data_IF_721178092709
#
_entry.id   IF_721178092709
#
_cell.length_a   1.000
_cell.length_b   1.000
_cell.length_c   1.000
_cell.angle_alpha   90.00
_cell.angle_beta   90.00
_cell.angle_gamma   90.00
#
_symmetry.space_group_name_H-M   'P 1'
#
loop_
_entity.id
_entity.type
_entity.pdbx_description
1 polymer ?
#
# COMPACT_ATOMS: atom_id res chain seq x y z
N UNK A 1 30.95 -1.69 6.40
CA UNK A 1 30.05 -0.83 5.75
C UNK A 1 28.89 -0.97 5.93
N UNK A 2 28.46 -2.17 5.79
CA UNK A 2 27.21 -3.09 6.16
C UNK A 2 26.57 -2.94 7.31
N UNK A 3 27.05 -2.86 8.38
CA UNK A 3 26.04 -2.12 9.63
C UNK A 3 25.89 -0.43 10.04
N UNK A 4 26.18 0.13 9.52
CA UNK A 4 26.10 1.57 8.93
C UNK A 4 25.14 1.95 7.88
N UNK A 5 24.77 0.86 6.55
CA UNK A 5 23.60 1.07 5.98
C UNK A 5 22.53 0.81 6.37
N UNK A 6 22.62 -0.89 7.45
CA UNK A 6 21.52 -1.16 7.96
C UNK A 6 20.84 -0.37 8.86
N UNK A 7 21.89 0.47 9.93
CA UNK A 7 21.20 1.46 10.82
C UNK A 7 20.28 2.68 10.11
N UNK A 8 21.31 3.24 9.18
CA UNK A 8 20.49 4.16 7.94
C UNK A 8 19.22 3.54 7.50
N UNK A 9 18.52 2.71 7.44
CA UNK A 9 17.09 2.08 7.63
C UNK A 9 16.69 2.27 8.55
N UNK A 10 16.93 1.43 9.49
CA UNK A 10 16.15 1.49 10.65
C UNK A 10 16.17 2.28 11.30
N UNK A 11 16.47 3.95 11.10
CA UNK A 11 16.39 5.18 11.84
C UNK A 11 15.36 5.90 10.35
N UNK A 12 15.09 4.99 9.26
CA UNK A 12 14.39 6.31 8.28
C UNK A 12 15.44 6.91 8.26
N UNK A 13 16.55 7.36 7.55
CA UNK A 13 17.45 8.12 7.12
C UNK A 13 17.66 7.70 5.67
N UNK A 14 16.92 6.63 4.72
CA UNK A 14 16.81 6.62 3.67
C UNK A 14 16.69 8.14 2.27
N UNK A 15 17.81 7.83 1.70
CA UNK A 15 17.86 9.37 0.88
C UNK A 15 17.06 10.11 -0.03
N UNK A 16 15.96 9.54 -0.26
CA UNK A 16 14.64 9.45 -0.41
C UNK A 16 13.74 10.64 0.22
N UNK A 17 14.13 10.20 1.43
CA UNK A 17 13.07 10.71 2.23
C UNK A 17 13.55 12.04 2.90
N UNK A 18 15.28 12.23 3.26
CA UNK A 18 15.56 13.41 3.41
C UNK A 18 15.63 14.50 2.53
N UNK A 19 15.03 14.00 1.05
CA UNK A 19 15.57 15.23 0.28
C UNK A 19 13.36 15.44 0.57
N UNK A 20 12.74 15.14 1.05
CA UNK A 20 11.29 15.00 0.17
C UNK A 20 11.17 15.98 2.16
N UNK A 21 12.00 16.10 3.33
CA UNK A 21 11.92 16.76 4.29
C UNK A 21 12.51 17.77 4.26
N UNK A 22 13.56 18.42 3.51
CA UNK A 22 14.34 19.16 2.89
C UNK A 22 12.81 20.01 2.22
N UNK A 23 12.32 19.61 0.77
CA UNK A 23 11.53 20.38 0.39
C UNK A 23 9.86 20.58 1.03
N UNK A 24 10.02 19.99 2.19
CA UNK A 24 8.40 20.24 2.89
C UNK A 24 8.80 21.19 4.18
N UNK A 25 10.10 21.65 4.63
CA UNK A 25 10.00 22.95 5.47
C UNK A 25 11.45 24.07 4.76
N UNK A 26 11.28 23.79 3.22
CA UNK A 26 11.61 24.60 2.38
C UNK A 26 10.94 25.18 1.55
N UNK A 27 10.07 25.80 1.52
CA UNK A 27 9.14 26.67 0.49
C UNK A 27 10.24 26.98 0.19
N UNK A 28 9.94 27.32 -1.87
CA UNK A 28 10.89 27.94 -2.97
C UNK A 28 11.34 29.14 -2.63
N UNK A 29 12.59 29.06 -1.55
CA UNK A 29 13.20 30.70 -1.49
C UNK A 29 14.30 29.90 -1.40
N UNK A 30 15.23 29.44 -2.94
CA UNK A 30 16.25 29.04 -2.96
C UNK A 30 17.76 29.57 -2.15
N UNK A 31 17.66 31.31 -1.86
CA UNK A 31 18.54 32.15 -1.47
C UNK A 31 18.13 32.97 -0.51
N UNK A 32 16.63 33.13 0.42
CA UNK A 32 16.01 34.20 1.53
C UNK A 32 16.69 33.24 2.43
N UNK A 33 16.77 32.11 3.07
CA UNK A 33 17.37 31.49 4.46
C UNK A 33 18.38 31.62 4.34
N UNK A 34 19.89 31.39 3.52
CA UNK A 34 20.91 31.46 4.13
C UNK A 34 21.00 33.18 3.90
N UNK A 35 20.58 33.97 3.66
CA UNK A 35 20.70 35.27 3.86
C UNK A 35 20.12 35.75 4.82
N UNK A 36 18.79 35.86 5.66
CA UNK A 36 18.07 35.16 6.72
C UNK A 36 19.41 35.03 7.48
N UNK A 37 19.50 33.60 8.10
CA UNK A 37 20.52 33.16 9.06
C UNK A 37 21.60 34.11 9.53
N UNK A 38 21.87 33.98 7.49
CA UNK A 38 23.27 35.37 7.96
C UNK A 38 22.94 36.99 8.85
N UNK A 39 21.73 37.31 8.11
CA UNK A 39 21.38 38.45 8.97
C UNK A 39 21.39 38.30 10.26
N UNK A 40 20.89 37.55 10.75
CA UNK A 40 20.41 36.96 12.34
C UNK A 40 21.70 36.80 12.82
N UNK A 41 22.79 36.01 12.42
CA UNK A 41 24.46 35.54 13.08
C UNK A 41 24.65 37.21 13.19
N UNK A 42 24.09 38.10 12.43
CA UNK A 42 25.51 39.12 12.42
C UNK A 42 24.44 40.47 13.93
N UNK A 43 23.14 40.58 13.93
CA UNK A 43 22.21 40.81 14.71
C UNK A 43 23.09 40.29 16.37
N UNK A 44 23.05 38.94 16.59
CA UNK A 44 22.97 38.50 17.67
C UNK A 44 24.62 38.68 18.02
N UNK A 45 25.40 38.67 16.94
CA UNK A 45 26.75 39.16 17.03
C UNK A 45 27.43 41.09 17.32
N UNK A 46 26.54 41.74 16.93
CA UNK A 46 26.26 42.82 17.31
C UNK A 46 26.00 42.99 19.04
N UNK A 47 24.66 42.08 19.20
CA UNK A 47 24.33 42.15 20.68
C UNK A 47 24.90 42.00 21.51
N UNK A 48 25.91 40.91 21.91
CA UNK A 48 26.86 40.24 21.96
C UNK A 48 27.98 41.18 22.33
N UNK A 49 28.51 41.78 21.75
CA UNK A 49 29.49 42.88 21.47
C UNK A 49 28.93 43.96 22.22
N UNK A 50 27.81 44.44 22.40
CA UNK A 50 26.83 45.39 23.09
C UNK A 50 27.27 45.14 24.46
N UNK A 51 26.46 44.05 24.72
CA UNK A 51 26.33 43.13 25.98
C UNK A 51 27.88 43.44 26.98
N UNK A 52 29.07 42.99 26.32
CA UNK A 52 30.28 42.72 26.71
C UNK A 52 31.15 44.25 27.14
N UNK A 53 30.68 45.28 26.41
CA UNK A 53 30.77 46.88 26.47
C UNK A 53 29.81 47.11 27.63
N UNK A 54 28.58 47.52 27.79
CA UNK A 54 27.99 47.94 29.28
C UNK A 54 28.56 47.07 30.32
N UNK A 55 28.80 45.98 30.45
CA UNK A 55 29.85 44.97 31.45
C UNK A 55 31.19 45.45 31.94
N UNK A 56 31.69 46.00 31.14
CA UNK A 56 32.59 46.93 31.25
C UNK A 56 32.98 47.93 32.04
N UNK A 57 32.04 48.64 32.19
CA UNK A 57 31.53 49.81 33.00
C UNK A 57 30.68 49.51 33.68
N UNK A 58 29.95 48.29 34.37
CA UNK A 58 28.95 48.58 35.92
C UNK A 58 29.77 48.19 36.74
N UNK A 59 29.60 48.87 38.42
CA UNK A 59 29.89 47.58 39.11
C UNK A 59 29.06 46.82 39.63
N UNK A 60 28.86 44.90 39.24
CA UNK A 60 27.71 44.65 39.59
C UNK A 60 27.24 44.22 40.83
N UNK A 61 25.94 44.80 40.99
CA UNK A 61 25.47 44.69 42.28
C UNK A 61 24.32 43.12 42.15
N UNK A 62 24.16 42.08 43.46
CA UNK A 62 23.33 40.98 42.97
C UNK A 62 22.25 40.60 42.50
N UNK A 63 21.43 41.92 42.17
CA UNK A 63 20.28 41.53 41.77
C UNK A 63 19.88 40.94 40.10
N UNK A 64 20.73 41.50 38.89
CA UNK A 64 20.80 41.12 37.96
C UNK A 64 20.28 39.72 37.25
N UNK A 65 20.52 38.72 38.06
CA UNK A 65 20.77 37.44 37.62
C UNK A 65 19.93 36.93 36.46
N UNK A 66 18.54 37.31 36.14
CA UNK A 66 17.47 37.03 34.92
C UNK A 66 18.42 37.55 33.87
N UNK A 67 18.94 38.88 33.77
CA UNK A 67 20.05 39.64 32.41
C UNK A 67 21.25 38.33 31.80
N UNK A 68 21.65 37.52 33.29
CA UNK A 68 22.42 36.36 33.06
C UNK A 68 21.88 35.40 32.29
N UNK A 69 20.56 35.16 32.44
CA UNK A 69 19.97 33.80 31.99
C UNK A 69 19.37 34.13 30.59
N UNK A 70 19.90 35.37 29.68
CA UNK A 70 19.01 35.71 28.46
C UNK A 70 20.73 35.51 27.77
N UNK A 71 21.74 35.72 28.51
CA UNK A 71 22.60 35.67 27.77
C UNK A 71 23.01 34.30 27.29
N UNK A 72 22.78 33.57 28.24
CA UNK A 72 22.84 31.92 27.83
C UNK A 72 21.98 31.23 27.14
N UNK A 73 21.27 32.02 26.71
CA UNK A 73 20.08 32.39 25.65
C UNK A 73 20.37 32.31 24.14
N UNK A 74 21.28 33.53 24.08
CA UNK A 74 21.50 33.97 23.27
C UNK A 74 22.96 32.70 22.15
N UNK A 75 23.54 32.60 23.41
CA UNK A 75 25.16 31.86 23.44
C UNK A 75 23.91 30.40 22.38
N UNK A 76 22.60 29.57 23.34
CA UNK A 76 22.60 28.74 22.10
C UNK A 76 22.00 28.37 21.68
N UNK A 77 21.00 29.62 21.30
CA UNK A 77 20.55 30.14 19.82
C UNK A 77 22.14 30.02 18.45
N UNK A 78 22.83 30.78 18.96
CA UNK A 78 24.23 30.60 18.28
C UNK A 78 24.28 29.59 17.71
N UNK A 79 24.75 28.50 18.73
CA UNK A 79 24.83 27.27 18.07
C UNK A 79 23.83 26.56 17.51
N UNK A 80 23.00 27.01 17.54
CA UNK A 80 22.25 26.36 17.09
C UNK A 80 21.55 26.47 15.26
N UNK A 81 22.37 27.69 15.20
CA UNK A 81 21.85 28.77 13.79
C UNK A 81 23.88 28.07 13.30
N UNK A 82 24.97 27.56 14.04
CA UNK A 82 25.53 27.36 13.27
C UNK A 82 25.48 25.88 13.13
N UNK A 83 24.85 25.29 13.95
CA UNK A 83 25.05 23.49 12.80
C UNK A 83 23.52 23.46 12.12
N UNK A 84 22.27 24.96 11.65
CA UNK A 84 21.34 24.59 10.72
C UNK A 84 22.71 25.14 9.51
N UNK A 85 23.80 26.16 9.47
CA UNK A 85 24.24 26.28 8.50
C UNK A 85 25.28 25.45 7.79
N UNK A 86 25.72 24.68 9.08
CA UNK A 86 26.86 23.31 8.54
C UNK A 86 26.13 22.32 7.87
N UNK A 87 24.74 22.03 8.14
CA UNK A 87 23.88 20.80 7.90
C UNK A 87 23.36 21.44 6.08
N UNK A 88 23.22 22.65 5.91
CA UNK A 88 23.07 23.38 4.55
C UNK A 88 23.97 23.14 3.67
N UNK A 89 25.02 23.11 4.20
CA UNK A 89 26.24 23.08 3.51
C UNK A 89 26.39 21.89 3.03
N UNK A 90 26.76 20.42 4.03
CA UNK A 90 26.90 19.19 3.72
C UNK A 90 25.91 18.65 2.64
N UNK A 91 24.41 19.33 3.09
CA UNK A 91 23.42 18.28 2.01
C UNK A 91 23.58 19.08 0.14
N UNK A 92 23.89 20.25 0.48
CA UNK A 92 24.33 21.10 -0.98
C UNK A 92 25.55 20.24 -1.59
N UNK A 93 26.64 19.71 -1.07
CA UNK A 93 28.10 19.27 -1.45
C UNK A 93 27.72 17.90 -1.84
N UNK A 94 26.76 17.04 -1.29
CA UNK A 94 26.20 15.57 -1.40
C UNK A 94 25.02 15.78 -2.61
N UNK A 95 24.57 16.93 -2.99
CA UNK A 95 23.23 16.73 -4.13
C UNK A 95 24.42 16.73 -5.28
N UNK A 96 24.88 17.94 -5.23
CA UNK A 96 25.91 17.99 -6.44
C UNK A 96 26.63 16.71 -6.73
N UNK A 97 27.00 16.25 -5.83
CA UNK A 97 28.03 14.96 -6.49
C UNK A 97 27.60 14.06 -6.47
N UNK A 98 26.30 13.83 -6.13
CA UNK A 98 25.43 12.83 -6.79
C UNK A 98 24.79 13.32 -8.39
N UNK A 99 24.10 14.34 -8.66
CA UNK A 99 23.79 14.82 -9.91
C UNK A 99 25.01 14.82 -10.90
N UNK A 100 26.52 14.87 -10.31
CA UNK A 100 27.56 14.87 -11.30
C UNK A 100 27.41 12.91 -11.97
N UNK A 101 27.59 12.18 -11.13
CA UNK A 101 27.38 10.81 -11.06
C UNK A 101 26.16 10.24 -11.75
N UNK A 102 24.89 10.90 -12.05
CA UNK A 102 23.58 10.12 -12.58
C UNK A 102 23.75 10.47 -13.89
N UNK A 103 24.29 11.84 -14.42
CA UNK A 103 24.70 12.81 -15.71
C UNK A 103 25.44 12.38 -17.02
N UNK A 104 25.72 10.82 -16.77
CA UNK A 104 26.67 10.29 -17.78
C UNK A 104 25.66 10.08 -19.03
N UNK A 105 25.34 10.75 -19.81
CA UNK A 105 24.28 10.32 -21.13
C UNK A 105 24.56 9.25 -21.75
N UNK A 106 25.89 8.34 -21.56
CA UNK A 106 25.70 7.32 -22.54
C UNK A 106 25.40 5.95 -21.94
N UNK A 107 25.05 5.89 -20.52
CA UNK A 107 24.66 4.78 -19.78
C UNK A 107 23.04 4.79 -20.04
N UNK A 108 22.51 5.50 -20.06
CA UNK A 108 20.95 5.95 -20.12
C UNK A 108 20.38 5.12 -21.51
N UNK A 109 21.06 5.79 -22.64
CA UNK A 109 20.66 5.93 -24.00
C UNK A 109 21.01 4.34 -24.41
N UNK A 110 22.14 3.63 -23.62
CA UNK A 110 22.34 1.98 -23.69
C UNK A 110 21.30 1.63 -23.28
N UNK A 111 21.05 1.37 -22.08
CA UNK A 111 19.56 1.08 -21.58
C UNK A 111 18.75 1.38 -22.56
N UNK A 112 18.32 2.24 -22.87
CA UNK A 112 16.93 2.41 -23.60
C UNK A 112 16.78 1.23 -24.68
N UNK A 113 17.99 1.81 -25.69
CA UNK A 113 18.19 0.46 -26.73
C UNK A 113 18.16 -0.81 -26.62
N UNK A 114 18.51 -1.46 -25.69
CA UNK A 114 18.61 -2.63 -24.81
C UNK A 114 17.11 -3.02 -24.44
N UNK A 115 16.03 -2.31 -24.11
CA UNK A 115 15.23 -2.18 -23.61
C UNK A 115 14.25 -2.39 -24.95
N UNK A 116 14.32 -1.70 -26.12
CA UNK A 116 13.40 -1.72 -27.31
C UNK A 116 13.73 -2.97 -27.93
N UNK A 117 14.64 -3.59 -27.94
CA UNK A 117 15.41 -4.96 -28.29
C UNK A 117 14.66 -5.81 -27.76
N UNK A 118 14.92 -5.52 -26.61
CA UNK A 118 13.94 -6.59 -25.78
C UNK A 118 12.69 -6.88 -25.75
N UNK A 119 11.94 -5.94 -25.66
CA UNK A 119 10.41 -5.32 -26.02
C UNK A 119 9.85 -5.92 -27.24
N UNK A 120 10.57 -5.94 -28.59
CA UNK A 120 10.53 -6.09 -29.64
C UNK A 120 10.39 -8.02 -30.00
N UNK A 121 12.14 -8.32 -29.44
CA UNK A 121 11.76 -9.80 -29.18
C UNK A 121 10.52 -10.12 -28.62
N UNK A 122 10.13 -9.94 -27.31
CA UNK A 122 9.12 -10.25 -26.88
C UNK A 122 7.99 -10.66 -27.51
N UNK A 123 7.18 -9.17 -28.82
CA UNK A 123 6.14 -9.02 -29.29
C UNK A 123 6.10 -10.09 -30.57
N UNK A 124 7.11 -10.74 -30.97
CA UNK A 124 7.48 -11.42 -31.96
C UNK A 124 7.44 -12.83 -31.19
N UNK A 125 7.94 -13.45 -30.38
CA UNK A 125 7.08 -14.63 -29.46
C UNK A 125 6.20 -14.52 -29.08
N UNK A 126 5.58 -13.52 -28.56
CA UNK A 126 3.63 -13.89 -28.36
C UNK A 126 3.37 -13.74 -29.89
N UNK A 127 3.41 -13.40 -31.08
CA UNK A 127 3.10 -13.63 -32.15
C UNK A 127 2.48 -15.28 -32.56
N UNK A 128 3.80 -15.65 -32.30
CA UNK A 128 4.49 -16.93 -32.81
C UNK A 128 3.48 -17.98 -31.72
N UNK A 129 3.74 -17.72 -30.58
CA UNK A 129 3.01 -18.74 -30.34
C UNK A 129 1.31 -18.25 -30.05
N UNK A 130 0.51 -17.49 -30.80
CA UNK A 130 -0.89 -16.90 -30.82
C UNK A 130 -1.28 -17.19 -32.41
N UNK A 131 -0.11 -17.51 -33.34
CA UNK A 131 -0.35 -18.39 -34.21
C UNK A 131 -0.06 -20.06 -34.13
N UNK A 132 0.48 -20.49 -32.89
CA UNK A 132 0.55 -22.22 -32.70
C UNK A 132 -0.67 -22.39 -32.15
N UNK A 133 -1.36 -21.54 -31.47
CA UNK A 133 -2.45 -21.74 -30.44
C UNK A 133 -3.99 -21.80 -31.91
N UNK A 134 -3.74 -20.88 -32.73
CA UNK A 134 -4.48 -21.00 -33.65
C UNK A 134 -4.69 -21.69 -34.83
N UNK A 135 -3.29 -22.88 -34.69
CA UNK A 135 -3.26 -24.39 -35.63
C UNK A 135 -3.64 -25.00 -35.03
N UNK A 136 -3.29 -24.90 -33.67
CA UNK A 136 -4.03 -26.82 -32.60
C UNK A 136 -5.23 -26.31 -32.07
N UNK A 137 -5.64 -25.45 -32.29
CA UNK A 137 -7.43 -24.65 -32.16
C UNK A 137 -7.95 -25.35 -34.25
N UNK A 138 -7.55 -25.15 -34.97
CA UNK A 138 -7.95 -26.03 -36.07
C UNK A 138 -7.88 -27.36 -35.95
N UNK A 139 -6.71 -27.66 -35.73
CA UNK A 139 -6.43 -29.35 -35.74
C UNK A 139 -7.18 -30.23 -34.54
N UNK A 140 -7.68 -29.49 -33.73
CA UNK A 140 -8.46 -30.31 -32.52
C UNK A 140 -9.67 -29.85 -33.04
N UNK A 141 -10.33 -28.90 -33.85
CA UNK A 141 -12.17 -29.29 -34.48
C UNK A 141 -11.58 -30.27 -35.79
N UNK A 142 -10.66 -30.41 -36.57
CA UNK A 142 -10.81 -31.19 -37.38
C UNK A 142 -10.82 -32.79 -36.97
N UNK A 143 -9.92 -32.93 -35.58
CA UNK A 143 -9.90 -33.91 -35.10
C UNK A 143 -11.46 -34.42 -34.48
N UNK A 144 -12.18 -33.79 -34.02
CA UNK A 144 -13.70 -33.83 -33.67
C UNK A 144 -14.49 -34.12 -34.49
N UNK A 145 -14.08 -33.03 -35.82
CA UNK A 145 -15.01 -33.70 -37.30
C UNK A 145 -14.03 -35.08 -37.78
N UNK A 146 -13.26 -35.39 -37.80
CA UNK A 146 -13.00 -36.53 -37.88
C UNK A 146 -13.54 -37.62 -36.99
N UNK A 147 -13.30 -37.69 -35.70
CA UNK A 147 -13.96 -38.29 -34.66
C UNK A 147 -15.64 -38.41 -34.82
N UNK A 148 -16.15 -37.71 -35.19
CA UNK A 148 -17.77 -37.70 -35.66
C UNK A 148 -18.43 -38.41 -36.75
N UNK A 149 -17.48 -38.23 -37.88
CA UNK A 149 -17.19 -38.72 -39.07
C UNK A 149 -16.93 -40.83 -38.90
N UNK A 150 -15.73 -40.94 -37.99
CA UNK A 150 -15.66 -42.29 -37.91
C UNK A 150 -17.05 -42.78 -36.85
N UNK A 151 -17.57 -42.01 -36.25
CA UNK A 151 -18.24 -42.74 -35.19
C UNK A 151 -19.67 -42.77 -35.77
N UNK A 152 -20.10 -42.10 -37.10
CA UNK A 152 -21.37 -42.61 -38.18
C UNK A 152 -21.81 -44.31 -37.83
N UNK A 153 -20.37 -44.79 -37.90
CA UNK A 153 -20.05 -46.52 -38.11
C UNK A 153 -20.86 -47.08 -36.77
N UNK A 154 -21.35 -46.44 -35.45
CA UNK A 154 -21.61 -46.89 -34.35
C UNK A 154 -22.63 -46.33 -34.01
N UNK A 155 -24.08 -47.33 -34.41
CA UNK A 155 -25.98 -46.84 -34.47
C UNK A 155 -25.31 -47.07 -32.65
N UNK A 156 -25.33 -46.34 -31.62
CA UNK A 156 -25.68 -46.50 -30.10
C UNK A 156 -25.70 -45.02 -29.32
N UNK A 157 -26.03 -44.82 -28.51
CA UNK A 157 -25.69 -43.75 -27.81
C UNK A 157 -25.97 -42.22 -28.23
N UNK A 158 -26.63 -41.85 -29.45
CA UNK A 158 -27.19 -40.46 -29.46
C UNK A 158 -27.36 -39.41 -28.18
N UNK A 159 -26.40 -39.63 -27.09
CA UNK A 159 -26.37 -38.82 -25.99
C UNK A 159 -25.79 -37.89 -25.26
N UNK A 160 -24.65 -37.48 -26.12
CA UNK A 160 -23.11 -37.68 -25.03
C UNK A 160 -22.45 -35.90 -26.17
N UNK A 161 -22.98 -35.48 -27.17
CA UNK A 161 -22.45 -34.30 -27.89
C UNK A 161 -23.13 -33.19 -28.11
N UNK A 162 -24.73 -33.09 -27.88
CA UNK A 162 -25.41 -31.07 -27.84
C UNK A 162 -25.65 -30.93 -26.53
N UNK A 163 -25.08 -31.59 -25.53
CA UNK A 163 -25.23 -30.95 -24.14
C UNK A 163 -23.74 -29.92 -23.51
N UNK A 164 -23.68 -28.99 -24.50
CA UNK A 164 -22.69 -27.96 -24.15
C UNK A 164 -23.17 -26.55 -24.56
N UNK A 165 -24.31 -26.44 -25.32
CA UNK A 165 -25.01 -25.21 -25.64
C UNK A 165 -25.87 -24.42 -25.02
N UNK A 166 -26.80 -25.39 -24.32
CA UNK A 166 -27.97 -24.48 -24.09
C UNK A 166 -28.65 -25.63 -22.61
N UNK A 167 -28.05 -25.93 -21.47
CA UNK A 167 -28.95 -26.07 -20.31
C UNK A 167 -28.06 -25.60 -18.94
N UNK A 168 -29.07 -24.79 -18.72
CA UNK A 168 -30.16 -24.88 -17.58
C UNK A 168 -29.52 -25.93 -16.65
N UNK A 169 -29.58 -24.83 -15.17
CA UNK A 169 -30.18 -25.43 -13.73
C UNK A 169 -29.50 -26.45 -13.15
N UNK A 170 -28.28 -27.13 -13.40
CA UNK A 170 -27.91 -28.00 -12.54
C UNK A 170 -27.54 -27.19 -11.38
N UNK A 171 -27.79 -27.88 -10.00
CA UNK A 171 -27.01 -27.10 -9.27
C UNK A 171 -25.70 -26.80 -9.04
N UNK A 172 -25.04 -26.15 -8.95
CA UNK A 172 -23.74 -26.15 -9.51
C UNK A 172 -23.50 -26.74 -7.41
N UNK A 173 -22.91 -27.60 -7.62
CA UNK A 173 -22.35 -28.31 -6.62
C UNK A 173 -20.96 -27.61 -5.71
N UNK A 174 -20.98 -26.53 -4.67
CA UNK A 174 -19.99 -25.71 -4.73
C UNK A 174 -20.23 -25.00 -3.19
N UNK A 175 -19.42 -24.54 -2.94
CA UNK A 175 -19.71 -23.72 -1.80
C UNK A 175 -18.43 -22.78 -2.29
N UNK A 176 -19.30 -21.17 -1.49
CA UNK A 176 -18.51 -19.81 -2.21
C UNK A 176 -19.23 -19.01 -2.24
N UNK A 177 -19.05 -17.86 -1.71
CA UNK A 177 -19.81 -16.26 -1.60
C UNK A 177 -18.78 -15.14 -2.26
N UNK A 178 -19.78 -14.55 -2.40
CA UNK A 178 -19.34 -12.98 -2.71
C UNK A 178 -20.18 -12.07 -2.43
N UNK A 179 -19.91 -10.96 -1.48
CA UNK A 179 -20.67 -10.17 -0.90
C UNK A 179 -20.15 -8.25 -0.74
N UNK A 180 -20.27 -7.32 -0.90
CA UNK A 180 -19.83 -6.13 -0.70
C UNK A 180 -20.75 -4.86 0.04
N UNK A 181 -20.71 -4.27 0.20
CA UNK A 181 -21.29 -2.97 1.08
C UNK A 181 -21.87 -2.27 -0.22
N UNK A 182 -23.02 -1.78 0.04
CA UNK A 182 -23.54 -1.30 -0.84
C UNK A 182 -23.55 0.53 -0.17
N UNK A 183 -23.32 1.29 0.68
CA UNK A 183 -22.67 2.36 1.14
C UNK A 183 -21.76 2.15 2.08
N UNK A 184 -21.05 3.72 2.47
CA UNK A 184 -20.07 4.19 3.38
C UNK A 184 -20.46 3.16 4.54
N UNK A 185 -19.64 2.76 5.62
CA UNK A 185 -19.39 2.68 6.89
C UNK A 185 -18.73 3.78 7.58
N UNK A 186 -19.34 4.98 8.25
CA UNK A 186 -18.97 6.39 8.71
C UNK A 186 -18.10 6.32 9.75
N UNK A 187 -18.15 5.21 10.75
CA UNK A 187 -17.08 5.14 11.86
C UNK A 187 -17.28 4.08 12.61
N UNK A 188 -15.91 3.01 12.03
CA UNK A 188 -16.58 1.12 12.68
C UNK A 188 -15.77 1.46 13.67
N UNK A 189 -16.25 1.54 15.01
CA UNK A 189 -15.12 1.35 16.62
C UNK A 189 -14.14 -0.16 16.14
N UNK A 190 -14.02 -0.18 17.31
CA UNK A 190 -13.27 -1.03 17.66
C UNK A 190 -14.19 -2.42 17.80
N UNK A 191 -13.75 -3.45 17.41
CA UNK A 191 -14.97 -5.03 17.16
C UNK A 191 -15.83 -4.64 16.50
N UNK A 192 -15.86 -3.73 15.67
CA UNK A 192 -17.04 -4.16 14.92
C UNK A 192 -17.42 -4.76 13.41
N UNK A 193 -18.14 -5.38 13.58
CA UNK A 193 -18.07 -6.26 12.52
C UNK A 193 -18.62 -6.13 11.10
N UNK A 194 -17.85 -5.68 9.97
CA UNK A 194 -18.16 -5.44 8.88
C UNK A 194 -19.52 -6.02 7.88
N UNK A 195 -20.00 -5.36 8.07
CA UNK A 195 -21.75 -5.85 7.27
C UNK A 195 -21.22 -5.89 5.90
N UNK A 196 -20.96 -6.86 5.00
CA UNK A 196 -21.41 -6.84 3.20
C UNK A 196 -22.70 -7.47 3.26
N UNK A 197 -23.58 -6.14 3.07
CA UNK A 197 -24.99 -6.40 2.80
C UNK A 197 -25.75 -6.96 1.34
N UNK A 198 -24.61 -6.49 0.24
CA UNK A 198 -25.11 -6.83 -0.56
C UNK A 198 -24.25 -8.06 -1.43
N UNK A 199 -25.32 -8.98 -1.32
CA UNK A 199 -24.58 -10.29 -1.83
C UNK A 199 -25.00 -10.69 -3.51
N UNK A 200 -23.74 -11.75 -4.43
CA UNK A 200 -23.86 -11.80 -5.72
C UNK A 200 -23.30 -13.19 -5.81
N UNK A 201 -23.19 -13.74 -4.89
CA UNK A 201 -22.95 -15.29 -4.80
C UNK A 201 -23.34 -15.86 -3.61
N UNK A 202 -24.09 -17.09 -3.11
CA UNK A 202 -24.18 -17.66 -1.83
C UNK A 202 -23.90 -19.20 -2.19
N UNK A 203 -23.44 -19.77 -2.99
CA UNK A 203 -23.50 -21.17 -3.44
C UNK A 203 -23.01 -21.83 -1.68
N UNK A 204 -24.17 -22.68 -1.48
CA UNK A 204 -23.98 -23.78 -0.28
C UNK A 204 -24.98 -22.59 1.00
N UNK A 205 -25.77 -21.37 0.59
CA UNK A 205 -25.77 -20.89 1.27
C UNK A 205 -25.42 -20.47 2.97
N UNK A 206 -23.95 -20.08 3.25
CA UNK A 206 -23.33 -19.68 4.26
C UNK A 206 -23.28 -18.70 4.51
N UNK A 207 -23.17 -17.75 3.78
CA UNK A 207 -23.20 -16.01 4.29
C UNK A 207 -24.62 -15.54 4.31
N UNK A 208 -24.47 -14.90 5.90
CA UNK A 208 -25.97 -14.54 5.84
C UNK A 208 -24.79 -12.66 5.62
N UNK A 209 -25.88 -12.09 4.73
CA UNK A 209 -26.34 -10.81 4.04
C UNK A 209 -26.36 -9.27 5.64
N UNK A 210 -27.13 -9.60 6.49
CA UNK A 210 -27.18 -8.89 7.42
C UNK A 210 -26.63 -9.02 8.67
N UNK A 211 -25.39 -10.14 8.71
CA UNK A 211 -24.98 -10.29 9.96
C UNK A 211 -23.19 -10.05 9.65
N UNK A 212 -22.85 -10.48 8.40
CA UNK A 212 -21.70 -9.91 7.69
C UNK A 212 -21.24 -11.47 7.82
N UNK A 213 -21.59 -12.42 8.25
CA UNK A 213 -20.89 -13.61 8.52
C UNK A 213 -21.24 -14.78 8.23
N UNK A 214 -20.38 -15.11 7.13
CA UNK A 214 -20.17 -16.82 6.56
C UNK A 214 -19.91 -17.91 7.67
N UNK A 215 -20.76 -18.62 8.11
CA UNK A 215 -20.85 -20.36 8.63
C UNK A 215 -20.98 -21.72 7.54
N UNK A 216 -20.39 -21.88 7.59
CA UNK A 216 -19.24 -23.24 6.95
C UNK A 216 -20.18 -24.49 7.03
N UNK A 217 -20.34 -24.56 5.52
CA UNK A 217 -21.80 -25.48 5.50
C UNK A 217 -21.13 -27.07 5.73
N UNK A 218 -19.58 -26.94 5.35
CA UNK A 218 -19.13 -28.79 5.25
C UNK A 218 -17.28 -28.37 6.05
N UNK A 219 -16.74 -29.45 6.04
CA UNK A 219 -15.73 -29.19 6.82
C UNK A 219 -14.57 -29.12 5.38
N UNK A 220 -13.75 -28.40 5.27
CA UNK A 220 -12.43 -28.48 4.38
C UNK A 220 -11.77 -27.28 4.14
N UNK A 221 -11.03 -27.33 3.19
CA UNK A 221 -10.00 -26.38 2.92
C UNK A 221 -10.72 -24.71 2.18
N UNK A 222 -10.45 -23.81 3.08
CA UNK A 222 -11.11 -22.49 2.18
C UNK A 222 -9.99 -21.54 2.24
N UNK A 223 -10.74 -20.95 0.50
CA UNK A 223 -9.90 -19.20 0.51
C UNK A 223 -10.98 -18.53 0.87
N UNK A 224 -10.35 -17.78 1.72
CA UNK A 224 -11.45 -16.28 1.94
C UNK A 224 -10.13 -14.69 1.80
N UNK A 225 -10.88 -14.40 0.78
CA UNK A 225 -10.44 -12.52 0.35
C UNK A 225 -11.55 -11.88 1.25
N UNK A 226 -10.61 -10.47 1.66
CA UNK A 226 -11.59 -9.62 1.91
C UNK A 226 -11.13 -8.54 1.49
N UNK A 227 -11.72 -7.09 0.99
CA UNK A 227 -11.15 -5.93 1.12
C UNK A 227 -11.70 -4.44 1.63
N UNK A 228 -10.99 -3.74 2.22
CA UNK A 228 -10.92 -2.29 2.79
C UNK A 228 -10.42 -1.17 1.60
N UNK A 229 -11.64 -0.39 1.94
CA UNK A 229 -10.92 1.08 1.26
C UNK A 229 -11.36 1.63 2.27
N UNK A 230 -10.45 2.79 2.72
CA UNK A 230 -10.20 3.47 3.46
C UNK A 230 -10.74 5.02 2.96
N UNK A 231 -10.88 6.16 3.56
CA UNK A 231 -11.21 7.27 3.59
C UNK A 231 -9.73 8.15 3.38
N UNK A 232 -9.81 9.16 2.91
CA UNK A 232 -8.27 10.03 2.37
C UNK A 232 -7.55 10.24 3.82
N UNK A 233 -6.35 10.36 4.08
CA UNK A 233 -5.99 10.93 5.24
C UNK A 233 -6.15 10.45 6.76
N UNK A 234 -6.95 8.95 6.63
CA UNK A 234 -7.04 8.07 7.70
C UNK A 234 -6.38 6.20 7.52
N UNK A 235 -7.04 5.41 8.53
CA UNK A 235 -6.30 4.25 8.46
C UNK A 235 -7.22 3.48 9.19
N UNK A 236 -7.38 2.06 8.59
CA UNK A 236 -8.03 1.14 8.90
C UNK A 236 -7.32 -0.31 9.45
N UNK A 237 -7.64 -0.98 10.70
CA UNK A 237 -7.07 -2.27 10.41
C UNK A 237 -8.16 -3.54 10.66
N UNK A 238 -8.06 -4.13 9.69
CA UNK A 238 -9.43 -5.36 9.49
C UNK A 238 -8.81 -6.53 9.57
N UNK A 239 -9.59 -7.48 10.42
CA UNK A 239 -9.09 -9.00 10.80
C UNK A 239 -9.76 -9.91 10.30
N UNK A 240 -9.95 -10.96 9.68
CA UNK A 240 -11.04 -11.97 9.48
C UNK A 240 -10.67 -12.95 10.42
N UNK A 241 -11.76 -13.21 11.16
CA UNK A 241 -12.12 -13.81 12.46
C UNK A 241 -12.03 -14.90 12.02
N UNK A 242 -12.38 -16.44 12.52
CA UNK A 242 -12.92 -18.14 12.98
C UNK A 242 -13.13 -18.14 14.04
N UNK A 243 -14.01 -18.80 14.74
CA UNK A 243 -13.81 -18.93 15.88
C UNK A 243 -13.40 -18.39 16.92
N UNK A 244 -13.50 -16.70 16.94
CA UNK A 244 -13.15 -16.18 17.77
C UNK A 244 -11.22 -15.52 17.43
N UNK A 245 -10.42 -16.59 16.77
CA UNK A 245 -9.11 -16.57 16.52
C UNK A 245 -9.26 -15.47 15.08
N UNK A 246 -8.09 -14.22 15.51
CA UNK A 246 -7.52 -13.75 14.24
C UNK A 246 -6.40 -14.49 13.15
N UNK A 247 -7.66 -14.91 11.99
CA UNK A 247 -6.53 -15.20 11.15
C UNK A 247 -5.21 -14.66 10.34
N UNK A 248 -5.86 -13.13 10.19
CA UNK A 248 -5.52 -12.60 8.93
C UNK A 248 -5.63 -11.10 9.68
N UNK A 249 -4.70 -9.95 9.00
CA UNK A 249 -5.41 -9.05 9.45
C UNK A 249 -4.19 -7.51 8.61
N UNK A 250 -4.95 -6.82 7.75
CA UNK A 250 -4.85 -5.74 7.20
C UNK A 250 -4.75 -4.69 7.43
N UNK A 251 -4.13 -3.83 7.03
CA UNK A 251 -3.60 -2.38 7.35
C UNK A 251 -3.57 -1.43 6.15
N UNK A 252 -4.14 -0.45 6.09
CA UNK A 252 -4.94 0.88 5.02
C UNK A 252 -4.53 1.90 5.56
N UNK A 253 -4.32 2.97 4.94
CA UNK A 253 -4.07 4.07 5.10
C UNK A 253 -3.43 4.79 3.65
N UNK A 254 -4.35 6.06 3.78
CA UNK A 254 -4.08 7.01 2.15
C UNK A 254 -2.88 7.56 1.81
N UNK A 255 -2.62 6.55 0.56
CA UNK A 255 -1.07 5.95 0.28
C UNK A 255 -1.75 5.53 -0.54
N UNK A 256 -2.40 3.96 0.19
CA UNK A 256 -2.42 2.71 -0.74
C UNK A 256 -4.19 2.03 -0.38
N UNK A 257 -5.06 3.21 -1.28
CA UNK A 257 -6.37 3.40 -0.78
C UNK A 257 -7.45 2.27 -1.38
N UNK A 258 -7.02 1.03 -1.30
CA UNK A 258 -7.60 -0.10 -0.82
C UNK A 258 -6.57 -1.47 -0.51
N UNK A 259 -7.06 -1.74 0.61
CA UNK A 259 -6.17 -3.19 1.04
C UNK A 259 -7.05 -4.72 0.91
N UNK A 260 -5.84 -5.42 -0.09
CA UNK A 260 -6.77 -6.95 0.39
C UNK A 260 -6.14 -7.42 1.45
N UNK A 261 -7.13 -8.45 2.36
CA UNK A 261 -6.51 -9.72 2.94
C UNK A 261 -7.04 -10.84 2.41
N UNK A 262 -5.86 -12.13 2.27
CA UNK A 262 -6.27 -13.06 1.65
C UNK A 262 -5.68 -14.14 2.41
N UNK A 263 -6.96 -15.25 3.28
CA UNK A 263 -6.48 -16.43 3.94
C UNK A 263 -6.99 -17.74 3.74
N UNK A 264 -5.84 -18.56 3.50
CA UNK A 264 -6.49 -20.11 3.78
C UNK A 264 -6.19 -21.01 4.85
N UNK A 265 -7.54 -21.55 5.20
CA UNK A 265 -7.88 -22.21 6.30
C UNK A 265 -8.20 -23.17 6.41
N UNK A 266 -8.01 -24.58 7.29
CA UNK A 266 -8.97 -25.47 7.48
C UNK A 266 -10.19 -24.92 8.07
N UNK A 267 -11.34 -25.28 7.74
CA UNK A 267 -12.41 -25.10 8.79
C UNK A 267 -13.53 -25.93 8.74
N UNK A 268 -14.29 -25.99 9.87
CA UNK A 268 -14.88 -27.34 10.15
C UNK A 268 -16.68 -26.71 9.65
N UNK A 269 -17.41 -27.34 9.56
CA UNK A 269 -18.89 -27.21 9.78
C UNK A 269 -19.46 -26.15 10.68
N UNK A 270 -19.98 -25.56 10.81
CA UNK A 270 -20.47 -24.94 11.53
C UNK A 270 -19.54 -23.96 12.58
N UNK A 271 -18.46 -23.86 12.13
CA UNK A 271 -17.32 -22.58 12.41
C UNK A 271 -17.66 -21.22 11.57
N UNK A 272 -17.43 -20.18 12.27
CA UNK A 272 -18.32 -18.93 12.11
C UNK A 272 -16.79 -17.92 11.41
N UNK A 273 -16.87 -17.16 10.46
CA UNK A 273 -15.99 -16.87 9.84
C UNK A 273 -16.39 -15.40 9.35
N UNK A 274 -15.89 -14.32 9.54
CA UNK A 274 -16.44 -12.66 9.47
C UNK A 274 -15.14 -11.66 9.59
N UNK A 275 -15.63 -10.39 9.29
CA UNK A 275 -14.43 -9.34 9.14
C UNK A 275 -14.71 -7.95 9.80
N UNK A 276 -13.95 -8.18 10.95
CA UNK A 276 -14.30 -6.44 11.83
C UNK A 276 -13.06 -6.12 12.01
N UNK A 277 -13.33 -4.87 12.73
CA UNK A 277 -11.85 -3.70 12.96
C UNK A 277 -11.04 -4.02 13.90
N UNK A 278 -10.07 -3.88 13.86
CA UNK A 278 -8.80 -4.30 15.21
C UNK A 278 -9.85 -3.41 16.06
N UNK A 279 -9.43 -4.52 17.22
CA UNK A 279 -9.45 -3.68 18.69
C UNK A 279 -9.38 -2.93 19.46
N UNK A 280 -7.58 -2.46 19.05
CA UNK A 280 -6.83 -1.39 19.62
C UNK A 280 -6.71 -0.31 19.12
N UNK A 281 -6.70 -0.90 17.70
CA UNK A 281 -6.50 0.15 17.03
C UNK A 281 -7.00 -0.11 15.05
N UNK A 282 -8.81 0.17 15.54
CA UNK A 282 -9.50 -0.13 14.88
C UNK A 282 -9.72 1.07 13.62
N UNK A 283 -8.68 1.98 13.29
CA UNK A 283 -8.66 3.37 12.79
C UNK A 283 -9.29 4.33 13.11
N UNK A 284 -10.03 5.55 12.23
CA UNK A 284 -10.66 6.44 12.10
C UNK A 284 -11.54 6.80 11.23
N UNK A 285 -12.66 7.18 11.28
CA UNK A 285 -13.50 7.63 9.97
C UNK A 285 -14.20 6.50 9.37
N UNK A 286 -14.78 6.98 7.97
CA UNK A 286 -15.14 6.33 7.18
C UNK A 286 -14.59 4.59 6.38
N UNK A 287 -14.52 3.50 6.46
CA UNK A 287 -14.56 2.36 5.57
C UNK A 287 -15.73 3.19 4.39
N UNK A 288 -15.26 3.02 3.25
CA UNK A 288 -15.40 3.72 1.93
C UNK A 288 -16.23 2.44 1.21
N UNK A 289 -17.03 2.48 0.59
CA UNK A 289 -17.59 1.44 -0.50
C UNK A 289 -18.81 2.61 -1.38
N UNK A 290 -18.08 2.63 -2.62
CA UNK A 290 -19.33 3.51 -3.33
C UNK A 290 -18.76 2.72 -5.53
N UNK A 291 -19.34 3.46 -5.86
CA UNK A 291 -19.26 3.50 -7.38
C UNK A 291 -17.88 3.38 -7.86
N UNK A 292 -16.96 3.69 -7.39
CA UNK A 292 -15.42 4.53 -7.89
C UNK A 292 -14.24 2.94 -7.28
N UNK A 293 -15.21 1.95 -6.07
CA UNK A 293 -14.81 1.42 -5.60
C UNK A 293 -15.74 0.98 -4.49
N UNK A 294 -15.80 -1.00 -4.11
CA UNK A 294 -16.24 -1.36 -2.80
C UNK A 294 -15.37 -2.30 -2.36
N UNK A 295 -15.94 -2.00 -1.14
CA UNK A 295 -15.20 -2.86 0.07
C UNK A 295 -15.96 -4.17 -0.13
N UNK A 296 -15.40 -5.50 0.00
CA UNK A 296 -15.97 -6.96 -0.26
C UNK A 296 -15.58 -7.78 0.37
N UNK A 297 -16.23 -8.64 0.57
CA UNK A 297 -15.79 -10.03 0.96
C UNK A 297 -16.33 -11.79 0.08
N UNK A 298 -15.20 -12.46 0.26
CA UNK A 298 -15.32 -13.54 -0.65
C UNK A 298 -14.84 -14.46 0.25
N UNK A 299 -14.99 -15.73 -0.40
CA UNK A 299 -14.69 -16.98 -0.05
C UNK A 299 -15.34 -17.96 -0.85
N UNK A 300 -14.22 -19.14 -0.64
CA UNK A 300 -15.07 -20.22 -1.40
C UNK A 300 -13.98 -21.74 -0.85
N UNK A 301 -14.54 -23.12 -0.78
CA UNK A 301 -14.36 -24.09 -0.59
C UNK A 301 -13.55 -24.62 -1.72
N UNK A 302 -12.44 -25.45 -1.64
CA UNK A 302 -11.29 -25.91 -1.90
C UNK A 302 -11.36 -27.08 -2.81
N UNK A 303 -11.75 -27.97 -1.11
CA UNK A 303 -11.65 -29.56 -1.39
C UNK A 303 -11.70 -29.76 -0.16
#
# INVERSE_FOLDING_TARGET
MVCLERMKKDLGLDSATLDKFVEFQFGQTRYMYPLWCSLWLLFHLAWVIVEIYWWGTEDVTSELWPVYLTNWGYVVLLLYLMTDFVISIYVRFISNTRVASISEPADLESRLQVLEVTFKKQEIENRELKEEVRSLKTDNRQILIQLALMSGATRGNRHVLTQRLLHQDSPIDGIGFYAYMSKDEPDPRGHHTLIYDVTQTNLGNGYNRNTGVFTAPRDGLYSFTWSTRVQCSLAHTTDLIINERIMGSTYAYCGYNTVTGHVVAIVNQGDVIFVRTHSTSPGQGAIKSNEFGRSAFSGFLIQ
#
